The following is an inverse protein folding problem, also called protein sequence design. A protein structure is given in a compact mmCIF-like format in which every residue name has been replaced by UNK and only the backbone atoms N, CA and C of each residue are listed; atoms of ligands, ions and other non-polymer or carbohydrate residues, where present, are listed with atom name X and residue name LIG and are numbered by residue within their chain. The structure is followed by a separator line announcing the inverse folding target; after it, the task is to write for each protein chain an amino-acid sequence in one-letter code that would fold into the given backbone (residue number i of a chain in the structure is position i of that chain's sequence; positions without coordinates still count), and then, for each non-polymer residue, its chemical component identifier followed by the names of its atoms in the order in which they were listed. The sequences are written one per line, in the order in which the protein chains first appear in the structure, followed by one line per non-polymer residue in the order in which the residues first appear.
data_IF_804083485097
#
_entry.id   IF_804083485097
#
_cell.length_a   1.000
_cell.length_b   1.000
_cell.length_c   1.000
_cell.angle_alpha   90.00
_cell.angle_beta   90.00
_cell.angle_gamma   90.00
#
_symmetry.space_group_name_H-M   'P 1'
#
loop_
_entity.id
_entity.type
_entity.pdbx_description
1 polymer ?
#
# COMPACT_ATOMS: atom_id res chain seq x y z
N UNK A 1 -51.80 2.47 18.66
CA UNK A 1 -51.55 1.70 17.66
C UNK A 1 -52.14 1.92 16.27
N UNK A 2 -50.79 2.34 15.35
CA UNK A 2 -51.07 2.13 13.85
C UNK A 2 -49.33 1.64 13.56
N UNK A 3 -49.55 0.12 13.30
CA UNK A 3 -48.15 -0.42 12.88
C UNK A 3 -48.34 0.43 11.11
N UNK A 4 -47.38 1.30 10.98
CA UNK A 4 -46.87 1.32 10.05
C UNK A 4 -46.41 0.30 9.54
N UNK A 5 -46.75 -0.30 8.57
CA UNK A 5 -45.83 -1.60 8.19
C UNK A 5 -44.75 -1.07 7.43
N UNK A 6 -43.57 -1.47 7.74
CA UNK A 6 -41.95 -0.64 7.04
C UNK A 6 -42.06 -1.60 5.43
N UNK A 7 -42.75 -0.60 5.05
CA UNK A 7 -42.33 -1.64 3.40
C UNK A 7 -40.99 -1.91 3.37
N UNK A 8 -40.25 -3.04 3.62
CA UNK A 8 -38.99 -3.52 2.77
C UNK A 8 -38.98 -3.36 1.52
N UNK A 9 -38.25 -2.11 1.32
CA UNK A 9 -38.01 -2.58 -0.19
C UNK A 9 -37.42 -3.82 -0.63
N UNK A 10 -37.55 -4.06 -2.16
CA UNK A 10 -36.52 -4.93 -2.10
C UNK A 10 -35.18 -4.83 -2.80
N UNK A 11 -34.22 -6.09 -2.05
CA UNK A 11 -33.01 -6.08 -2.38
C UNK A 11 -32.39 -5.55 -3.66
N UNK A 12 -33.34 -5.03 -4.79
CA UNK A 12 -32.48 -4.82 -5.73
C UNK A 12 -32.80 -3.18 -5.61
N UNK A 13 -33.89 -2.92 -4.63
CA UNK A 13 -34.00 -1.24 -4.90
C UNK A 13 -33.22 -1.04 -4.10
N UNK A 14 -33.15 -1.69 -2.87
CA UNK A 14 -32.09 -1.10 -1.65
C UNK A 14 -31.02 -0.61 -2.02
N UNK A 15 -30.20 -2.00 -3.17
CA UNK A 15 -28.72 -1.99 -3.64
C UNK A 15 -28.78 -0.59 -5.18
N UNK A 16 -29.89 -0.40 -5.20
CA UNK A 16 -30.07 0.66 -6.41
C UNK A 16 -30.12 2.21 -5.84
N UNK A 17 -30.70 2.35 -4.52
CA UNK A 17 -30.76 3.51 -3.74
C UNK A 17 -29.55 3.66 -2.94
N UNK A 18 -28.88 2.25 -2.81
CA UNK A 18 -27.12 2.71 -2.11
C UNK A 18 -26.20 2.52 -3.46
N UNK A 19 -26.51 2.90 -4.87
CA UNK A 19 -25.49 3.03 -5.78
C UNK A 19 -25.83 4.28 -6.27
N UNK A 20 -26.88 5.03 -5.74
CA UNK A 20 -26.88 6.44 -5.84
C UNK A 20 -26.12 6.90 -4.04
N UNK A 21 -25.73 8.49 -4.41
CA UNK A 21 -24.78 9.19 -3.60
C UNK A 21 -25.57 8.93 -2.24
N UNK A 22 -24.89 8.31 -1.13
CA UNK A 22 -25.71 8.38 0.16
C UNK A 22 -25.39 9.41 1.05
N UNK A 23 -24.84 10.37 0.12
CA UNK A 23 -24.96 11.97 0.93
C UNK A 23 -25.95 12.44 0.49
N UNK A 24 -27.14 12.90 0.51
CA UNK A 24 -28.37 13.73 0.26
C UNK A 24 -28.04 15.03 -0.04
N UNK A 25 -27.24 15.66 1.12
CA UNK A 25 -26.33 16.89 1.14
C UNK A 25 -25.12 16.97 1.28
N UNK A 26 -24.62 18.52 1.13
CA UNK A 26 -23.20 18.76 1.93
C UNK A 26 -23.54 18.42 3.64
N UNK A 27 -24.30 18.60 4.14
CA UNK A 27 -24.15 18.42 5.76
C UNK A 27 -24.31 16.70 6.04
N UNK A 28 -24.84 16.14 5.39
CA UNK A 28 -25.14 14.61 5.48
C UNK A 28 -23.96 14.21 4.94
N UNK A 29 -22.81 14.63 4.14
CA UNK A 29 -21.44 13.92 3.76
C UNK A 29 -20.52 14.27 4.73
N UNK A 30 -20.37 15.79 5.57
CA UNK A 30 -19.65 16.40 6.72
C UNK A 30 -19.87 15.52 7.86
N UNK A 31 -21.49 14.99 7.96
CA UNK A 31 -21.95 13.96 8.88
C UNK A 31 -21.23 12.84 8.47
N UNK A 32 -21.19 11.86 7.88
CA UNK A 32 -20.65 10.63 7.12
C UNK A 32 -18.82 10.47 7.65
N UNK A 33 -18.13 11.77 7.21
CA UNK A 33 -17.08 11.83 7.34
C UNK A 33 -16.22 12.02 8.57
N UNK A 34 -16.99 12.92 9.78
CA UNK A 34 -17.28 13.11 11.26
C UNK A 34 -17.28 11.72 11.35
N UNK A 35 -18.50 10.86 10.92
CA UNK A 35 -18.56 9.79 12.08
C UNK A 35 -17.20 8.38 11.73
N UNK A 36 -16.80 8.53 10.56
CA UNK A 36 -15.72 7.83 10.28
C UNK A 36 -14.55 8.56 10.93
N UNK A 37 -14.18 9.39 10.92
CA UNK A 37 -13.15 10.06 12.25
C UNK A 37 -12.78 9.65 13.39
N UNK A 38 -14.63 9.61 14.05
CA UNK A 38 -15.07 9.02 15.48
C UNK A 38 -14.99 7.78 15.38
N UNK A 39 -14.89 6.79 14.52
CA UNK A 39 -14.79 4.76 14.52
C UNK A 39 -14.13 4.60 15.34
N UNK A 40 -14.74 3.51 16.03
CA UNK A 40 -13.79 2.35 16.70
C UNK A 40 -13.03 1.75 15.65
N UNK A 41 -11.55 2.06 16.25
CA UNK A 41 -10.42 1.80 14.80
C UNK A 41 -10.35 -0.33 14.96
N UNK A 42 -10.69 -0.56 15.78
CA UNK A 42 -11.03 -2.31 15.61
C UNK A 42 -11.97 -2.88 14.32
N UNK A 43 -13.10 -1.46 14.51
CA UNK A 43 -13.78 -1.90 13.21
C UNK A 43 -13.22 -1.77 11.29
N UNK A 44 -12.24 -1.12 11.58
CA UNK A 44 -11.09 -0.83 10.37
C UNK A 44 -10.94 -2.51 10.07
N UNK A 45 -10.32 -2.75 11.03
CA UNK A 45 -9.63 -4.38 10.58
C UNK A 45 -10.50 -5.55 10.33
N UNK A 46 -11.65 -5.44 11.28
CA UNK A 46 -12.45 -6.45 10.69
C UNK A 46 -11.65 -8.21 11.12
N UNK A 47 -11.26 -7.92 12.35
CA UNK A 47 -10.57 -9.28 13.05
C UNK A 47 -8.92 -9.11 13.23
N UNK A 48 -7.75 -9.95 13.72
CA UNK A 48 -6.94 -10.08 14.47
C UNK A 48 -5.88 -9.72 12.94
N UNK A 49 -6.27 -10.79 12.24
CA UNK A 49 -5.15 -10.55 11.02
C UNK A 49 -4.63 -9.55 10.59
N UNK A 50 -5.38 -8.53 10.43
CA UNK A 50 -5.37 -6.81 9.94
C UNK A 50 -4.99 -6.07 11.25
N UNK A 51 -5.19 -6.41 12.03
CA UNK A 51 -4.76 -5.92 13.26
C UNK A 51 -3.36 -6.06 13.37
N UNK A 52 -3.08 -7.50 13.66
CA UNK A 52 -1.32 -7.92 13.28
C UNK A 52 -0.49 -7.62 12.12
N UNK A 53 -0.98 -7.53 10.94
CA UNK A 53 -0.31 -7.15 10.10
C UNK A 53 -0.07 -5.60 10.20
N UNK A 54 -0.78 -4.44 10.09
CA UNK A 54 -0.63 -3.52 10.35
C UNK A 54 0.07 -2.81 11.77
N UNK A 55 -0.12 -3.78 12.54
CA UNK A 55 0.88 -4.01 14.27
C UNK A 55 2.66 -3.93 13.58
N UNK A 56 2.40 -5.08 12.73
CA UNK A 56 3.85 -5.63 12.29
C UNK A 56 4.54 -3.95 11.59
N UNK A 57 3.82 -3.38 10.38
CA UNK A 57 4.18 -1.95 10.28
C UNK A 57 4.07 -0.86 10.62
N UNK A 58 3.39 -0.41 11.48
CA UNK A 58 3.27 0.83 12.18
C UNK A 58 3.17 0.68 13.86
N UNK A 59 3.09 -0.65 14.32
CA UNK A 59 2.84 -0.98 15.88
C UNK A 59 3.76 -0.17 16.77
N UNK A 60 4.97 0.10 16.36
CA UNK A 60 6.22 0.58 16.88
C UNK A 60 5.88 2.25 17.80
N UNK A 61 4.82 2.90 16.90
CA UNK A 61 4.13 4.48 17.32
C UNK A 61 2.83 4.19 17.94
N UNK A 62 2.41 2.82 18.13
CA UNK A 62 0.83 2.80 18.30
C UNK A 62 1.04 3.16 20.23
N UNK A 63 2.05 2.20 20.72
CA UNK A 63 1.78 2.93 22.19
C UNK A 63 2.39 3.97 22.61
N UNK A 64 3.27 4.72 21.93
CA UNK A 64 2.63 6.34 22.04
C UNK A 64 1.78 7.00 21.71
N UNK A 65 0.24 6.03 21.34
CA UNK A 65 -1.00 6.92 20.69
C UNK A 65 -1.85 6.58 22.21
N UNK A 66 -1.72 5.88 22.77
CA UNK A 66 -2.87 5.11 24.10
C UNK A 66 -4.08 5.52 23.61
N UNK A 67 -4.98 6.83 24.71
CA UNK A 67 -6.16 6.29 23.93
C UNK A 67 -6.89 7.43 22.52
N UNK A 68 -5.96 7.63 21.91
CA UNK A 68 -5.65 8.27 20.78
C UNK A 68 -5.99 7.30 19.74
N UNK A 69 -5.62 6.05 19.66
CA UNK A 69 -5.65 5.14 18.44
C UNK A 69 -7.10 4.28 18.95
N UNK A 70 -7.95 4.33 20.05
CA UNK A 70 -9.75 4.13 19.99
C UNK A 70 -10.07 4.65 19.04
N UNK A 71 -9.97 5.96 18.50
CA UNK A 71 -10.64 6.24 17.15
C UNK A 71 -10.08 6.46 15.84
N UNK A 72 -10.11 6.24 14.70
CA UNK A 72 -9.45 6.14 13.42
C UNK A 72 -9.01 7.41 13.17
N UNK A 73 -9.45 9.12 13.54
CA UNK A 73 -8.59 10.03 13.65
C UNK A 73 -7.23 9.94 14.34
N UNK A 74 -7.10 9.46 15.65
CA UNK A 74 -6.10 9.47 16.19
C UNK A 74 -5.38 8.14 15.91
N UNK A 75 -6.13 7.16 14.95
CA UNK A 75 -4.93 6.05 14.50
C UNK A 75 -4.13 6.60 13.34
N UNK A 76 -4.85 7.85 12.11
CA UNK A 76 -4.28 8.16 11.45
C UNK A 76 -2.71 8.48 11.86
N UNK A 77 -2.67 9.00 13.37
CA UNK A 77 -1.61 9.46 13.63
C UNK A 77 -0.14 8.50 13.94
N UNK A 78 -0.26 7.37 13.49
CA UNK A 78 0.46 6.31 13.47
C UNK A 78 0.77 6.40 12.61
N UNK A 79 0.14 6.42 11.23
CA UNK A 79 1.14 7.03 9.69
C UNK A 79 1.76 8.41 10.00
N UNK A 80 1.26 8.97 10.70
CA UNK A 80 1.98 10.43 10.64
C UNK A 80 3.99 10.30 11.42
N UNK A 81 3.57 9.53 12.39
CA UNK A 81 4.64 9.24 13.36
C UNK A 81 5.59 8.22 12.47
N UNK A 82 5.01 7.10 11.64
CA UNK A 82 5.96 5.93 10.58
C UNK A 82 6.50 7.18 9.89
N UNK A 83 5.89 7.39 9.10
CA UNK A 83 6.33 8.70 8.02
C UNK A 83 7.63 9.21 8.43
N UNK A 84 7.37 9.86 9.60
CA UNK A 84 8.50 10.86 10.21
C UNK A 84 9.73 10.02 11.00
N UNK A 85 9.25 8.97 11.24
CA UNK A 85 10.67 8.07 11.05
C UNK A 85 11.16 7.23 10.31
N UNK A 86 10.51 6.55 9.42
CA UNK A 86 10.94 6.21 7.95
C UNK A 86 11.66 6.99 7.19
N UNK A 87 11.39 8.83 7.27
CA UNK A 87 11.71 9.58 6.32
C UNK A 87 12.83 10.71 6.60
N UNK A 88 14.03 10.21 6.77
CA UNK A 88 15.26 11.02 6.51
C UNK A 88 14.29 12.16 5.45
N UNK A 89 13.46 12.29 4.91
CA UNK A 89 13.48 13.57 3.88
C UNK A 89 13.25 14.35 4.45
N UNK A 90 12.51 14.76 5.71
CA UNK A 90 12.66 16.34 6.26
C UNK A 90 14.34 16.50 6.79
N UNK A 91 14.70 15.35 7.62
CA UNK A 91 16.18 15.66 8.01
C UNK A 91 17.13 16.19 6.60
N UNK A 92 16.81 15.41 5.69
CA UNK A 92 18.08 15.37 4.25
C UNK A 92 17.58 16.57 3.49
N UNK A 93 16.10 17.50 3.70
CA UNK A 93 15.93 18.63 3.34
C UNK A 93 16.59 19.79 4.58
N UNK A 94 16.49 19.96 5.33
CA UNK A 94 17.00 20.33 6.46
C UNK A 94 18.85 20.20 6.44
N UNK A 95 19.72 19.48 5.75
CA UNK A 95 21.21 19.30 5.76
C UNK A 95 21.21 19.57 4.74
N UNK A 96 22.19 20.15 3.80
CA UNK A 96 23.02 20.68 2.51
C UNK A 96 22.84 19.34 1.54
N UNK A 97 21.98 18.33 1.72
CA UNK A 97 21.90 17.40 0.97
C UNK A 97 21.80 17.54 -0.65
N UNK A 98 22.56 16.95 -1.84
CA UNK A 98 21.81 16.85 -2.75
C UNK A 98 20.86 16.67 -3.11
N UNK A 99 19.76 17.59 -3.77
CA UNK A 99 18.40 17.17 -4.73
C UNK A 99 18.49 15.80 -5.24
N UNK A 100 19.50 15.21 -5.59
CA UNK A 100 19.26 14.14 -5.83
C UNK A 100 19.57 12.66 -5.07
N UNK A 101 20.11 13.05 -3.70
CA UNK A 101 19.53 12.00 -2.34
C UNK A 101 17.96 12.65 -1.53
N UNK A 102 17.45 13.67 -2.13
CA UNK A 102 16.02 14.06 -1.40
C UNK A 102 15.30 13.27 -1.89
N UNK A 103 15.29 12.57 -3.62
CA UNK A 103 14.82 12.48 -4.14
C UNK A 103 15.28 11.16 -5.40
N UNK A 104 15.22 9.94 -4.35
CA UNK A 104 15.48 9.00 -5.13
C UNK A 104 14.59 8.59 -5.98
N UNK A 105 14.71 8.10 -7.32
CA UNK A 105 13.74 7.74 -8.44
C UNK A 105 13.16 6.09 -7.68
N UNK A 106 14.15 5.37 -7.03
CA UNK A 106 13.79 4.10 -6.69
C UNK A 106 13.52 3.67 -5.67
N UNK A 107 13.05 4.52 -5.08
CA UNK A 107 13.16 4.43 -3.27
C UNK A 107 11.17 4.87 -3.12
N UNK A 108 10.60 4.60 -2.22
CA UNK A 108 9.07 5.13 -2.13
C UNK A 108 9.51 5.82 -0.63
N UNK A 109 8.17 6.87 -1.25
CA UNK A 109 8.22 8.24 -0.99
C UNK A 109 8.57 8.55 0.98
N UNK A 110 7.89 7.74 1.40
CA UNK A 110 8.00 7.10 3.13
C UNK A 110 8.54 6.22 3.88
N UNK A 111 9.12 5.52 2.94
CA UNK A 111 9.99 4.27 3.10
C UNK A 111 9.01 3.35 2.74
N UNK A 112 9.04 1.78 2.91
CA UNK A 112 8.54 0.77 2.65
C UNK A 112 7.56 0.58 3.99
N UNK A 113 7.47 0.62 5.03
CA UNK A 113 6.55 0.39 6.10
C UNK A 113 5.40 0.82 6.00
N UNK A 114 6.03 2.47 6.02
CA UNK A 114 4.58 3.29 5.98
C UNK A 114 3.98 3.39 4.38
N UNK A 115 4.53 3.02 3.47
CA UNK A 115 4.49 2.70 1.98
C UNK A 115 2.89 1.58 1.77
N UNK A 116 3.80 0.23 2.66
CA UNK A 116 2.60 -0.84 3.02
C UNK A 116 1.63 -0.91 3.45
N UNK A 117 1.78 0.46 4.96
CA UNK A 117 0.37 0.41 5.98
C UNK A 117 -0.44 0.99 5.16
N UNK A 118 -0.31 2.37 4.22
CA UNK A 118 -0.84 2.96 3.42
C UNK A 118 -1.80 2.30 2.35
N UNK A 119 -0.90 1.62 1.76
CA UNK A 119 -1.64 -0.13 0.47
C UNK A 119 -2.60 -0.61 1.58
N UNK A 120 -2.63 -1.00 2.78
CA UNK A 120 -3.38 -2.19 3.36
C UNK A 120 -4.39 -0.80 4.03
N UNK A 121 -4.38 0.57 4.36
CA UNK A 121 -5.44 1.20 4.65
C UNK A 121 -6.35 1.02 3.47
N UNK A 122 -5.70 1.43 2.23
CA UNK A 122 -6.54 1.67 1.12
C UNK A 122 -7.62 -0.23 0.89
N UNK A 123 -6.57 -0.94 0.81
CA UNK A 123 -7.27 -2.04 0.95
C UNK A 123 -8.53 -2.61 1.78
N UNK A 124 -7.80 -2.31 2.83
CA UNK A 124 -9.11 -1.91 4.03
C UNK A 124 -10.51 -1.73 3.97
N UNK A 125 -10.61 -0.30 3.48
CA UNK A 125 -11.55 0.85 2.86
C UNK A 125 -12.54 0.41 2.01
N UNK A 126 -11.11 -0.31 1.07
CA UNK A 126 -12.22 -0.54 -0.58
C UNK A 126 -12.89 -1.94 -0.12
N UNK A 127 -12.53 -2.73 0.80
CA UNK A 127 -13.75 -3.99 1.37
C UNK A 127 -14.58 -3.64 1.97
N UNK A 128 -14.52 -2.29 2.41
CA UNK A 128 -15.80 -1.94 3.76
C UNK A 128 -16.51 -1.43 1.84
N UNK A 129 -16.29 -0.64 1.11
CA UNK A 129 -17.17 -0.06 0.31
C UNK A 129 -17.74 -1.45 -0.66
N UNK A 130 -17.04 -2.01 -0.37
CA UNK A 130 -17.63 -3.44 -1.81
C UNK A 130 -18.59 -4.17 -0.91
N UNK A 131 -18.68 -3.39 0.18
CA UNK A 131 -19.76 -3.99 1.58
C UNK A 131 -19.22 -5.65 1.89
N UNK A 132 -18.00 -6.08 1.84
CA UNK A 132 -17.49 -7.37 2.35
C UNK A 132 -17.40 -7.11 3.95
N UNK A 133 -17.32 -5.77 4.57
CA UNK A 133 -16.83 -5.37 5.71
C UNK A 133 -18.13 -4.59 5.87
N UNK A 134 -19.05 -5.34 7.03
CA UNK A 134 -20.34 -4.51 7.20
C UNK A 134 -20.44 -3.19 8.57
N UNK A 135 -19.55 -2.56 8.61
CA UNK A 135 -19.76 -1.44 9.44
C UNK A 135 -19.94 -0.41 8.72
N UNK A 136 -21.50 -0.24 9.23
CA UNK A 136 -22.60 0.95 8.42
C UNK A 136 -21.68 2.04 8.28
N UNK A 137 -21.30 2.76 9.12
CA UNK A 137 -20.37 4.30 8.80
C UNK A 137 -19.03 4.44 7.96
N UNK A 138 -18.61 3.24 8.14
CA UNK A 138 -17.28 2.99 7.14
C UNK A 138 -17.79 2.85 5.77
N UNK A 139 -19.20 2.05 5.52
CA UNK A 139 -19.44 1.48 4.34
C UNK A 139 -19.97 2.77 3.56
N UNK A 140 -20.98 3.72 4.56
CA UNK A 140 -21.73 4.76 4.01
C UNK A 140 -20.68 5.92 3.45
N UNK A 141 -19.38 6.13 4.29
CA UNK A 141 -18.74 7.26 3.98
C UNK A 141 -17.97 6.67 2.65
N UNK A 142 -17.49 5.28 2.28
CA UNK A 142 -16.81 4.64 1.16
C UNK A 142 -17.23 5.07 0.32
N UNK A 143 -19.18 4.96 -0.04
CA UNK A 143 -19.86 5.04 -1.21
C UNK A 143 -20.75 6.57 -1.39
N UNK A 144 -19.65 7.77 -1.07
CA UNK A 144 -20.18 8.91 -1.29
C UNK A 144 -19.69 8.94 -3.13
N UNK A 145 -20.13 10.28 -3.63
CA UNK A 145 -19.15 10.67 -4.70
C UNK A 145 -18.28 10.74 -4.10
N UNK A 146 -16.95 10.70 -5.06
CA UNK A 146 -15.90 11.21 -5.05
C UNK A 146 -15.06 12.64 -4.29
N UNK A 147 -16.03 13.72 -5.20
CA UNK A 147 -16.09 15.10 -5.11
C UNK A 147 -16.99 15.47 -4.01
N UNK A 148 -18.15 14.66 -3.77
CA UNK A 148 -18.49 14.80 -1.92
C UNK A 148 -17.73 14.53 -0.68
N UNK A 149 -17.15 13.41 -1.10
CA UNK A 149 -16.34 13.11 -0.23
C UNK A 149 -15.02 14.45 0.32
N UNK A 150 -14.36 14.83 -0.79
CA UNK A 150 -13.94 15.78 -0.76
C UNK A 150 -13.95 17.42 -0.87
N UNK A 151 -15.09 17.32 -0.86
CA UNK A 151 -15.64 18.74 -0.45
C UNK A 151 -15.98 18.93 0.93
N UNK A 152 -16.39 17.51 1.57
CA UNK A 152 -16.51 17.38 3.21
C UNK A 152 -15.03 17.40 3.66
N UNK A 153 -14.47 16.82 3.72
CA UNK A 153 -12.91 17.06 4.01
C UNK A 153 -12.64 18.40 3.91
N UNK A 154 -12.76 19.10 3.08
CA UNK A 154 -12.22 20.79 2.89
C UNK A 154 -13.25 21.26 4.27
N UNK A 155 -14.75 21.67 4.15
CA UNK A 155 -15.41 21.57 5.26
C UNK A 155 -14.68 21.45 6.65
N UNK A 156 -14.30 20.40 7.00
CA UNK A 156 -14.18 20.21 8.31
C UNK A 156 -12.66 19.82 8.76
N UNK A 157 -11.65 19.48 7.88
CA UNK A 157 -9.84 19.86 7.99
C UNK A 157 -9.50 21.10 8.22
N UNK A 158 -10.09 22.00 7.80
CA UNK A 158 -9.40 23.48 7.33
C UNK A 158 -10.27 24.74 7.88
N UNK A 159 -11.30 24.64 8.87
CA UNK A 159 -12.50 25.43 9.30
C UNK A 159 -11.92 26.18 10.93
N UNK A 160 -10.87 25.29 11.45
CA UNK A 160 -10.25 25.61 12.56
C UNK A 160 -9.68 26.93 12.57
N UNK A 161 -10.26 27.68 13.78
CA UNK A 161 -9.83 28.77 14.32
C UNK A 161 -8.86 30.30 14.00
N UNK A 162 -9.22 30.38 12.57
CA UNK A 162 -8.68 32.04 12.11
C UNK A 162 -7.22 32.13 11.61
N UNK A 163 -6.19 30.71 12.10
CA UNK A 163 -5.06 30.64 11.81
C UNK A 163 -5.19 29.52 10.75
N UNK A 164 -5.67 29.67 9.84
CA UNK A 164 -5.33 28.72 8.46
C UNK A 164 -4.24 28.46 8.18
N UNK A 165 -3.43 27.63 8.34
CA UNK A 165 -1.98 27.01 7.63
C UNK A 165 -2.29 27.00 5.93
N UNK A 166 -2.08 28.25 5.51
CA UNK A 166 -2.94 28.98 4.29
C UNK A 166 -1.76 27.99 2.99
N UNK A 167 -0.72 27.33 3.43
CA UNK A 167 0.37 27.17 2.78
C UNK A 167 0.14 25.12 2.44
N UNK A 168 -0.60 24.97 3.65
CA UNK A 168 -1.26 23.45 4.07
C UNK A 168 -2.64 23.70 2.95
N UNK A 169 -3.65 24.19 3.26
CA UNK A 169 -4.90 24.65 2.45
C UNK A 169 -4.21 24.65 0.91
N UNK A 170 -3.28 24.99 0.86
CA UNK A 170 -3.42 25.30 -0.67
C UNK A 170 -2.61 24.24 -1.46
N UNK A 171 -1.61 23.58 -0.37
CA UNK A 171 -1.22 22.25 -1.34
C UNK A 171 -2.01 21.23 -1.07
N UNK A 172 -3.35 21.36 0.13
CA UNK A 172 -4.21 20.21 -0.45
C UNK A 172 -5.74 20.35 -1.88
N UNK A 173 -5.52 21.57 -1.65
CA UNK A 173 -6.73 22.11 -3.58
C UNK A 173 -5.59 21.49 -4.54
N UNK A 174 -4.47 22.10 -4.81
CA UNK A 174 -3.41 22.18 -5.87
C UNK A 174 -3.66 20.46 -5.71
N UNK A 175 -3.03 19.47 -4.97
CA UNK A 175 -3.61 18.15 -5.17
C UNK A 175 -4.90 17.52 -5.73
N UNK A 176 -5.95 18.31 -4.91
CA UNK A 176 -7.38 17.97 -4.79
C UNK A 176 -7.62 18.36 -6.42
N UNK A 177 -6.96 19.45 -7.35
CA UNK A 177 -7.33 19.75 -8.64
C UNK A 177 -6.40 19.03 -9.08
N UNK A 178 -5.45 18.86 -9.01
CA UNK A 178 -4.86 17.90 -9.91
C UNK A 178 -5.53 16.07 -9.83
N UNK A 179 -5.91 15.65 -8.74
CA UNK A 179 -6.19 14.16 -8.42
C UNK A 179 -7.67 13.92 -9.31
N UNK A 180 -8.21 15.48 -9.60
CA UNK A 180 -9.81 15.26 -9.95
C UNK A 180 -9.35 15.11 -11.69
N UNK A 181 -8.36 15.91 -12.21
CA UNK A 181 -8.18 16.03 -13.65
C UNK A 181 -8.31 14.14 -14.10
N UNK A 182 -8.97 14.06 -14.81
CA UNK A 182 -9.27 12.74 -15.67
C UNK A 182 -10.01 11.82 -15.44
N UNK A 183 -11.09 12.36 -14.06
CA UNK A 183 -11.95 11.48 -13.04
C UNK A 183 -13.00 12.29 -13.58
N UNK A 184 -14.42 11.67 -14.03
CA UNK A 184 -15.45 11.84 -13.97
C UNK A 184 -16.37 12.40 -12.99
N UNK A 185 -17.06 13.57 -12.99
CA UNK A 185 -17.42 14.02 -11.67
C UNK A 185 -18.83 13.03 -11.39
N UNK A 186 -19.09 12.23 -11.78
CA UNK A 186 -19.80 10.84 -11.40
C UNK A 186 -18.86 9.81 -10.62
N UNK A 187 -17.43 9.73 -10.64
CA UNK A 187 -16.70 8.85 -9.86
C UNK A 187 -16.90 8.03 -8.21
N UNK A 188 -17.57 7.48 -7.67
CA UNK A 188 -17.99 7.05 -6.34
C UNK A 188 -16.31 6.86 -5.77
N UNK A 189 -16.69 7.67 -4.66
CA UNK A 189 -15.10 7.03 -3.78
C UNK A 189 -14.47 5.48 -3.67
N UNK A 190 -15.15 4.40 -3.97
CA UNK A 190 -14.88 3.17 -4.08
C UNK A 190 -14.04 3.26 -5.45
N UNK A 191 -14.60 3.78 -6.77
CA UNK A 191 -14.08 4.03 -7.85
C UNK A 191 -12.53 4.90 -7.87
N UNK A 192 -12.67 5.44 -7.13
CA UNK A 192 -11.46 6.32 -6.90
C UNK A 192 -10.21 5.50 -6.22
N UNK A 193 -10.72 4.82 -5.33
CA UNK A 193 -10.12 4.00 -4.26
C UNK A 193 -9.42 3.02 -4.78
N UNK A 194 -9.96 1.53 -6.01
CA UNK A 194 -10.01 0.89 -6.80
C UNK A 194 -8.88 1.21 -7.93
N UNK A 195 -9.25 2.45 -8.85
CA UNK A 195 -8.09 3.24 -9.79
C UNK A 195 -7.08 3.00 -8.77
N UNK A 196 -6.71 4.02 -8.02
CA UNK A 196 -5.78 4.16 -7.43
C UNK A 196 -4.70 2.42 -7.28
N UNK A 197 -5.59 1.89 -6.31
CA UNK A 197 -5.02 0.23 -6.19
C UNK A 197 -4.44 -0.26 -7.30
N UNK A 198 -5.46 -0.19 -8.52
CA UNK A 198 -4.55 -0.77 -9.60
C UNK A 198 -3.62 -0.08 -10.14
N UNK A 199 -3.28 1.00 -10.21
CA UNK A 199 -2.54 2.21 -10.54
C UNK A 199 -0.81 1.27 -10.07
N UNK A 200 -1.14 1.55 -8.42
CA UNK A 200 -0.18 0.63 -7.48
C UNK A 200 0.07 -0.48 -8.11
N UNK A 201 -0.53 -1.76 -8.52
CA UNK A 201 -0.57 -3.21 -8.41
C UNK A 201 0.45 -3.03 -9.92
N UNK A 202 -0.23 -2.27 -10.64
CA UNK A 202 0.35 -2.37 -12.27
C UNK A 202 1.84 -2.18 -11.99
N UNK A 203 2.33 -1.00 -11.04
CA UNK A 203 3.50 -0.43 -10.79
C UNK A 203 4.34 -1.48 -9.81
N UNK A 204 3.40 -2.10 -9.14
CA UNK A 204 4.32 -3.00 -8.26
C UNK A 204 4.52 -4.04 -8.82
N UNK A 205 4.18 -4.78 -9.97
CA UNK A 205 4.28 -5.93 -10.55
C UNK A 205 5.50 -5.99 -11.09
N UNK A 206 6.37 -4.82 -11.63
CA UNK A 206 7.14 -4.84 -12.32
C UNK A 206 8.88 -4.99 -11.21
N UNK A 207 8.45 -4.65 -9.75
CA UNK A 207 9.53 -4.78 -8.81
C UNK A 207 8.75 -6.49 -7.99
N UNK A 208 7.55 -7.13 -8.15
CA UNK A 208 7.85 -7.81 -7.74
C UNK A 208 7.99 -9.41 -9.12
N UNK A 209 7.95 -8.53 -10.17
CA UNK A 209 8.78 -9.68 -11.28
C UNK A 209 10.13 -9.76 -11.32
N UNK A 210 11.27 -8.82 -10.94
CA UNK A 210 12.45 -8.71 -10.11
C UNK A 210 12.36 -9.81 -8.87
N UNK A 211 11.52 -9.29 -7.93
CA UNK A 211 11.72 -10.36 -6.80
C UNK A 211 11.35 -11.31 -6.88
N UNK A 212 10.38 -11.73 -8.04
CA UNK A 212 10.05 -13.53 -8.45
C UNK A 212 11.78 -13.96 -8.63
N UNK A 213 12.33 -13.36 -9.83
CA UNK A 213 13.76 -13.69 -10.14
C UNK A 213 14.79 -13.72 -9.36
N UNK A 214 14.56 -13.08 -8.59
CA UNK A 214 16.08 -12.55 -7.25
C UNK A 214 15.57 -14.16 -6.19
N UNK A 215 14.36 -14.67 -6.33
CA UNK A 215 13.72 -15.34 -5.28
C UNK A 215 14.32 -16.75 -5.77
N UNK A 216 14.24 -16.85 -7.01
CA UNK A 216 14.34 -18.31 -8.01
C UNK A 216 15.92 -18.56 -7.86
N UNK A 217 16.38 -17.38 -7.89
CA UNK A 217 18.06 -17.51 -7.94
C UNK A 217 18.82 -17.80 -6.61
N UNK A 218 18.08 -17.15 -5.42
CA UNK A 218 18.48 -17.49 -4.09
C UNK A 218 18.06 -19.24 -3.39
N UNK A 219 16.66 -19.49 -4.41
CA UNK A 219 16.52 -21.10 -4.40
C UNK A 219 17.38 -22.10 -4.99
N UNK A 220 17.78 -21.35 -6.12
CA UNK A 220 18.52 -22.29 -6.85
C UNK A 220 20.07 -21.88 -5.71
N UNK A 221 20.20 -21.00 -4.98
CA UNK A 221 22.18 -21.01 -4.29
C UNK A 221 21.67 -21.99 -2.97
N UNK A 222 20.55 -21.84 -2.39
CA UNK A 222 20.06 -22.78 -1.13
C UNK A 222 20.25 -24.27 -1.95
N UNK A 223 19.64 -24.32 -3.00
CA UNK A 223 19.62 -26.05 -3.61
C UNK A 223 21.36 -26.40 -3.58
N UNK A 224 21.83 -25.66 -4.34
CA UNK A 224 23.13 -26.11 -4.41
C UNK A 224 24.35 -26.67 -3.21
N UNK A 225 23.78 -25.16 -2.22
CA UNK A 225 24.86 -25.22 -1.06
C UNK A 225 24.56 -26.52 -0.22
N UNK A 226 22.68 -27.16 -0.97
CA UNK A 226 22.26 -28.78 0.30
C UNK A 226 23.15 -29.66 -0.71
N UNK A 227 23.29 -29.46 -1.88
CA UNK A 227 23.73 -31.04 -2.49
C UNK A 227 25.58 -30.70 -2.67
N UNK A 228 25.86 -29.49 -1.91
CA UNK A 228 27.13 -29.68 -1.37
C UNK A 228 27.42 -30.29 -0.30
N UNK A 229 26.45 -30.19 0.45
CA UNK A 229 26.65 -31.07 2.01
C UNK A 229 26.83 -32.56 1.76
N UNK A 230 26.61 -32.86 0.49
CA UNK A 230 25.98 -34.44 -0.13
C UNK A 230 27.89 -34.93 -1.39
N UNK A 231 28.15 -33.59 -1.62
CA UNK A 231 29.74 -34.07 -2.70
C UNK A 231 30.31 -32.55 -2.48
N UNK A 232 31.89 -33.00 -3.08
CA UNK A 232 32.44 -32.06 -3.23
C UNK A 232 32.62 -31.31 -4.29
N UNK A 233 31.90 -30.07 -4.49
CA UNK A 233 32.18 -29.07 -5.42
C UNK A 233 33.42 -28.70 -5.48
N UNK A 234 33.92 -27.52 -6.55
CA UNK A 234 34.98 -26.79 -6.65
C UNK A 234 34.80 -25.71 -6.21
N UNK A 235 35.64 -25.28 -5.25
CA UNK A 235 35.78 -24.29 -3.95
C UNK A 235 35.39 -22.85 -4.29
N UNK A 236 35.99 -22.33 -5.99
CA UNK A 236 35.65 -21.30 -6.68
C UNK A 236 33.57 -21.17 -6.55
N UNK A 237 33.18 -22.53 -6.82
CA UNK A 237 31.98 -22.55 -7.04
C UNK A 237 31.26 -22.11 -6.20
N UNK A 238 31.33 -22.94 -4.81
CA UNK A 238 31.26 -22.67 -3.38
C UNK A 238 31.14 -21.29 -3.25
N UNK A 239 32.32 -20.47 -3.17
CA UNK A 239 32.40 -19.61 -2.93
C UNK A 239 31.71 -18.17 -3.96
N UNK A 240 31.15 -18.54 -4.90
CA UNK A 240 30.49 -17.64 -5.67
C UNK A 240 28.58 -18.00 -5.14
N UNK A 241 28.33 -19.24 -4.64
CA UNK A 241 26.83 -19.55 -4.12
C UNK A 241 27.05 -18.24 -2.75
N UNK A 242 28.02 -18.72 -2.15
CA UNK A 242 27.56 -18.45 -0.63
C UNK A 242 27.83 -16.64 -0.75
N UNK A 243 28.73 -16.28 -1.81
CA UNK A 243 29.14 -14.73 -2.04
C UNK A 243 27.45 -14.63 -2.54
N UNK A 244 26.89 -14.97 -3.30
CA UNK A 244 25.53 -14.47 -3.73
C UNK A 244 24.52 -14.60 -2.66
N UNK A 245 24.30 -15.62 -1.92
CA UNK A 245 23.63 -15.70 -0.92
C UNK A 245 23.61 -14.40 0.00
N UNK A 246 25.23 -13.70 0.74
CA UNK A 246 25.09 -12.96 1.42
C UNK A 246 25.23 -11.53 0.81
N UNK A 247 24.99 -11.64 -0.49
CA UNK A 247 24.66 -10.05 -0.93
C UNK A 247 23.55 -10.12 -1.34
N UNK A 248 22.69 -11.58 -1.41
CA UNK A 248 21.09 -10.96 -1.33
C UNK A 248 20.43 -10.34 -0.25
N UNK A 249 21.01 -11.03 0.62
CA UNK A 249 20.97 -10.63 2.42
C UNK A 249 21.15 -9.02 2.84
N UNK A 250 22.13 -8.94 2.24
CA UNK A 250 22.58 -7.27 2.30
C UNK A 250 21.62 -6.26 1.63
N UNK A 251 21.13 -6.71 0.34
CA UNK A 251 19.91 -5.90 -0.41
C UNK A 251 18.49 -6.02 0.02
N UNK A 252 18.45 -7.09 0.84
CA UNK A 252 16.95 -7.52 1.11
C UNK A 252 16.88 -8.48 2.22
N UNK A 253 16.56 -8.27 3.22
CA UNK A 253 16.44 -8.91 4.28
C UNK A 253 15.21 -10.15 4.48
N UNK A 254 13.89 -9.54 3.78
CA UNK A 254 12.70 -10.43 3.37
C UNK A 254 13.13 -11.78 2.91
N UNK A 255 14.24 -11.99 2.72
CA UNK A 255 14.45 -13.60 2.21
C UNK A 255 15.01 -14.72 2.91
N UNK A 256 15.07 -13.82 4.13
CA UNK A 256 15.93 -14.37 5.55
C UNK A 256 14.97 -15.78 5.62
N UNK A 257 14.93 -17.05 5.12
CA UNK A 257 14.32 -18.03 5.78
C UNK A 257 13.44 -18.25 4.89
N UNK A 258 13.42 -18.00 3.51
CA UNK A 258 12.72 -18.14 2.43
C UNK A 258 12.88 -19.85 1.86
N UNK A 259 12.43 -20.77 2.30
CA UNK A 259 12.92 -21.99 1.75
C UNK A 259 11.67 -22.26 0.47
N UNK A 260 11.91 -21.64 -0.85
CA UNK A 260 11.47 -22.64 -1.89
C UNK A 260 11.58 -23.70 -1.96
N UNK A 261 11.90 -24.36 -1.26
CA UNK A 261 12.27 -26.05 -0.43
C UNK A 261 11.48 -26.76 -0.51
N UNK A 262 11.01 -27.36 -1.20
CA UNK A 262 10.49 -29.08 -1.48
C UNK A 262 11.59 -29.56 -1.14
N UNK A 263 12.01 -29.41 0.42
CA UNK A 263 13.03 -30.16 0.71
C UNK A 263 13.47 -31.78 0.34
N UNK A 264 12.66 -32.17 -0.16
CA UNK A 264 12.70 -33.71 -0.67
C UNK A 264 12.79 -34.05 -2.11
N UNK A 265 12.38 -32.79 -2.93
CA UNK A 265 12.50 -32.85 -4.44
C UNK A 265 14.11 -33.06 -4.66
N UNK A 266 14.74 -33.94 -5.03
CA UNK A 266 16.20 -34.09 -6.06
C UNK A 266 15.55 -33.63 -7.56
N UNK A 267 15.78 -32.57 -8.04
CA UNK A 267 15.85 -32.19 -9.52
C UNK A 267 17.35 -32.74 -10.52
N UNK A 268 16.86 -33.47 -11.67
CA UNK A 268 17.57 -34.03 -12.57
C UNK A 268 18.59 -32.48 -12.89
N UNK A 269 17.83 -31.34 -13.47
CA UNK A 269 18.70 -30.41 -13.92
C UNK A 269 17.57 -29.23 -12.84
N UNK A 270 18.49 -28.69 -11.77
CA UNK A 270 17.75 -27.66 -11.12
C UNK A 270 18.49 -26.37 -11.56
N UNK A 271 19.36 -26.51 -12.62
CA UNK A 271 19.62 -25.00 -13.32
C UNK A 271 18.46 -24.65 -13.96
N UNK A 272 18.07 -25.86 -14.92
CA UNK A 272 16.95 -25.36 -15.94
C UNK A 272 15.42 -25.80 -15.11
N UNK A 273 15.40 -26.06 -14.25
CA UNK A 273 13.85 -25.65 -13.33
C UNK A 273 14.04 -24.53 -12.84
N UNK A 274 14.91 -23.83 -12.04
CA UNK A 274 14.73 -22.58 -11.21
C UNK A 274 15.10 -21.20 -13.11
N UNK A 275 15.38 -21.89 -13.93
CA UNK A 275 15.49 -20.99 -14.83
C UNK A 275 13.84 -21.09 -15.22
N UNK A 276 13.28 -22.01 -15.79
CA UNK A 276 11.59 -21.95 -16.38
C UNK A 276 10.86 -21.58 -14.91
N UNK A 277 11.21 -21.66 -14.15
CA UNK A 277 10.63 -20.90 -12.91
C UNK A 277 10.40 -19.42 -13.10
N UNK A 278 11.88 -19.26 -13.43
CA UNK A 278 11.81 -17.45 -12.97
C UNK A 278 11.79 -16.96 -14.37
N UNK A 279 11.47 -17.72 -15.81
CA UNK A 279 10.62 -17.41 -16.87
C UNK A 279 9.27 -17.25 -16.28
N UNK A 280 8.19 -18.69 -15.30
CA UNK A 280 7.28 -18.04 -15.25
C UNK A 280 6.79 -17.30 -14.13
N UNK A 281 6.33 -16.53 -14.68
CA UNK A 281 6.10 -14.93 -13.66
C UNK A 281 4.28 -15.12 -13.88
N UNK A 282 3.32 -15.52 -12.82
CA UNK A 282 2.19 -15.34 -12.45
C UNK A 282 1.83 -13.80 -12.59
N UNK A 283 1.60 -12.98 -13.82
CA UNK A 283 1.05 -12.09 -14.21
C UNK A 283 -0.86 -11.75 -13.89
N UNK A 284 -0.97 -12.78 -13.38
CA UNK A 284 -2.48 -12.05 -12.94
C UNK A 284 -2.17 -12.09 -11.44
N UNK A 285 -2.39 -10.68 -11.18
CA UNK A 285 -3.38 -9.83 -10.02
C UNK A 285 -4.69 -9.90 -9.95
N UNK A 286 -5.44 -9.67 -9.16
CA UNK A 286 -6.70 -9.85 -8.69
C UNK A 286 -6.77 -8.21 -9.01
N UNK A 287 -7.98 -7.89 -9.94
CA UNK A 287 -8.77 -6.89 -9.87
C UNK A 287 -8.79 -6.15 -8.19
N UNK A 288 -8.33 -5.02 -7.65
CA UNK A 288 -9.13 -5.12 -6.53
C UNK A 288 -9.93 -4.53 -6.08
N UNK A 289 -10.67 -4.06 -7.24
CA UNK A 289 -12.24 -3.55 -7.06
C UNK A 289 -13.25 -4.27 -7.69
N UNK A 290 -12.73 -5.42 -8.58
CA UNK A 290 -13.75 -6.69 -8.77
C UNK A 290 -14.47 -7.49 -7.45
N UNK A 291 -15.78 -7.47 -7.69
CA UNK A 291 -16.42 -8.11 -6.49
C UNK A 291 -16.25 -9.14 -6.40
N UNK A 292 -15.38 -10.07 -7.08
CA UNK A 292 -15.31 -11.31 -7.28
C UNK A 292 -14.18 -11.60 -6.23
N UNK A 293 -13.38 -10.70 -5.84
CA UNK A 293 -12.32 -10.88 -5.46
C UNK A 293 -12.52 -11.02 -3.72
N UNK A 294 -12.18 -11.72 -2.86
CA UNK A 294 -12.87 -11.79 -1.53
C UNK A 294 -11.95 -10.93 -0.82
N UNK A 295 -12.82 -10.26 0.50
CA UNK A 295 -11.70 -9.42 1.33
C UNK A 295 -10.37 -10.07 1.68
N UNK A 296 -9.72 -9.74 1.52
CA UNK A 296 -8.15 -9.98 1.95
C UNK A 296 -7.25 -11.11 1.61
N UNK A 297 -7.89 -11.04 -0.28
CA UNK A 297 -7.05 -11.95 -0.59
C UNK A 297 -5.65 -11.17 -1.08
N UNK A 298 -5.42 -9.81 -1.71
CA UNK A 298 -4.63 -9.45 -2.10
C UNK A 298 -3.73 -8.55 -0.97
N UNK A 299 -4.06 -8.12 0.38
CA UNK A 299 -3.40 -8.34 1.72
C UNK A 299 -1.64 -8.80 1.74
N UNK A 300 -0.83 -8.14 1.61
CA UNK A 300 0.42 -8.48 2.46
C UNK A 300 1.61 -9.45 0.99
N UNK A 301 0.54 -9.45 0.07
CA UNK A 301 0.95 -10.14 -1.42
C UNK A 301 1.77 -9.07 -2.71
N UNK A 302 0.64 -7.90 -2.32
CA UNK A 302 0.94 -6.80 -3.15
C UNK A 302 2.34 -5.43 -2.17
N UNK A 303 2.30 -6.42 -1.15
CA UNK A 303 3.72 -5.42 -0.48
C UNK A 303 4.92 -4.85 -1.25
N UNK A 304 5.46 -4.01 -0.78
CA UNK A 304 6.71 -3.82 -1.09
C UNK A 304 7.92 -4.32 -0.60
N UNK A 305 9.17 -4.65 -0.85
CA UNK A 305 10.22 -5.74 -0.27
C UNK A 305 11.07 -4.41 0.20
N UNK A 306 11.93 -4.29 1.47
CA UNK A 306 12.88 -3.42 2.10
C UNK A 306 14.11 -3.59 1.12
N UNK A 307 13.97 -3.99 -0.59
CA UNK A 307 15.25 -4.37 -1.27
C UNK A 307 15.36 -3.21 -1.90
N UNK A 308 16.73 -3.11 -2.32
CA UNK A 308 17.11 -2.13 -2.78
C UNK A 308 16.99 -2.13 -4.33
N UNK A 309 16.20 -1.49 -5.21
CA UNK A 309 15.73 -1.38 -6.44
C UNK A 309 16.87 -0.72 -7.45
N UNK A 310 17.38 0.28 -6.87
CA UNK A 310 18.37 1.18 -7.70
C UNK A 310 19.14 0.24 -9.19
N UNK A 311 19.28 0.31 -9.76
CA UNK A 311 19.83 -0.25 -11.12
C UNK A 311 21.45 -0.72 -11.02
N UNK A 312 21.99 -0.29 -10.61
CA UNK A 312 23.46 -0.49 -9.98
C UNK A 312 23.46 -1.71 -8.79
N UNK A 313 22.87 -1.43 -7.79
CA UNK A 313 22.69 -2.64 -6.88
C UNK A 313 21.97 -3.96 -7.46
N UNK A 314 21.29 -3.93 -8.30
CA UNK A 314 20.62 -5.24 -9.19
C UNK A 314 21.37 -5.61 -9.94
N UNK A 315 22.73 -4.88 -10.62
CA UNK A 315 23.54 -5.16 -11.58
C UNK A 315 24.44 -6.06 -10.53
N UNK A 316 24.94 -5.07 -9.32
CA UNK A 316 25.52 -5.58 -9.03
C UNK A 316 25.44 -7.05 -8.01
N UNK A 317 23.99 -7.51 -7.89
CA UNK A 317 23.68 -8.95 -7.80
C UNK A 317 23.45 -9.88 -8.56
N UNK A 318 23.38 -9.34 -9.71
CA UNK A 318 23.36 -9.90 -11.17
C UNK A 318 24.82 -11.07 -11.24
N UNK A 319 25.78 -10.27 -11.11
CA UNK A 319 27.26 -10.39 -11.27
C UNK A 319 27.83 -11.26 -10.25
N UNK A 320 27.04 -11.77 -9.22
CA UNK A 320 27.41 -12.84 -8.44
C UNK A 320 26.34 -14.02 -8.84
N UNK A 321 25.35 -13.47 -9.69
CA UNK A 321 24.57 -15.00 -9.65
C UNK A 321 25.27 -16.41 -9.91
N UNK A 322 24.60 -17.65 -9.21
CA UNK A 322 25.45 -18.88 -9.25
C UNK A 322 24.93 -19.23 -10.75
N UNK A 323 24.60 -18.79 -11.48
CA UNK A 323 23.85 -18.94 -12.94
C UNK A 323 24.07 -17.74 -13.50
N UNK A 324 24.66 -18.24 -15.20
CA UNK A 324 24.27 -17.22 -16.38
C UNK A 324 23.73 -17.00 -16.94
N UNK A 325 22.76 -17.57 -17.38
CA UNK A 325 21.50 -17.80 -17.84
C UNK A 325 20.06 -16.79 -17.20
N UNK A 326 20.32 -17.20 -15.53
CA UNK A 326 19.54 -16.13 -14.72
C UNK A 326 19.77 -15.00 -14.28
N UNK A 327 21.36 -14.82 -14.33
CA UNK A 327 22.02 -13.33 -14.85
C UNK A 327 21.72 -12.35 -16.19
N UNK A 328 21.39 -13.25 -16.54
CA UNK A 328 21.38 -12.35 -18.43
C UNK A 328 19.62 -12.15 -18.06
N UNK A 329 18.81 -13.09 -17.59
CA UNK A 329 17.68 -12.87 -17.47
C UNK A 329 17.06 -11.64 -16.66
N UNK A 330 17.52 -11.47 -15.77
CA UNK A 330 18.10 -10.50 -14.60
C UNK A 330 18.40 -8.69 -14.99
N UNK A 331 19.82 -9.26 -15.53
CA UNK A 331 20.12 -8.01 -16.35
C UNK A 331 19.30 -7.51 -17.89
N UNK A 332 18.49 -8.30 -18.17
CA UNK A 332 17.40 -7.98 -19.25
C UNK A 332 16.05 -7.45 -18.60
N UNK A 333 16.12 -7.61 -17.56
CA UNK A 333 14.68 -7.19 -16.70
C UNK A 333 14.83 -6.10 -15.71
N UNK A 334 16.66 -5.44 -16.18
CA UNK A 334 16.39 -4.12 -14.81
C UNK A 334 16.35 -3.20 -16.42
N UNK A 335 15.58 -2.31 -16.41
CA UNK A 335 15.57 -0.90 -17.14
C UNK A 335 15.18 0.08 -15.93
N UNK A 336 16.30 0.90 -16.62
CA UNK A 336 16.82 2.75 -15.09
C UNK A 336 14.71 3.50 -15.37
N UNK A 337 14.52 3.73 -16.82
CA UNK A 337 13.71 4.64 -16.73
C UNK A 337 11.82 3.47 -16.66
N UNK A 338 12.11 2.32 -16.87
CA UNK A 338 10.84 1.68 -16.35
C UNK A 338 10.74 1.51 -14.55
N UNK A 339 11.59 1.24 -14.15
CA UNK A 339 11.86 1.12 -12.88
C UNK A 339 11.61 2.31 -12.03
N UNK A 340 12.31 3.44 -12.27
CA UNK A 340 12.08 4.93 -12.29
C UNK A 340 10.40 5.10 -12.15
N UNK A 341 9.78 5.02 -13.53
CA UNK A 341 8.34 5.63 -13.86
C UNK A 341 7.37 4.32 -12.20
N UNK A 342 8.14 3.13 -12.52
CA UNK A 342 6.90 2.40 -11.66
C UNK A 342 6.81 3.06 -10.79
N UNK A 343 8.39 3.78 -9.86
CA UNK A 343 7.87 3.77 -8.38
C UNK A 343 7.57 5.00 -8.35
N UNK A 344 7.11 5.48 -9.69
CA UNK A 344 6.72 7.36 -9.64
C UNK A 344 5.66 6.78 -9.42
N UNK A 345 4.55 5.92 -9.89
CA UNK A 345 3.40 5.95 -10.14
C UNK A 345 2.90 5.09 -8.59
N UNK A 346 3.93 4.62 -7.65
CA UNK A 346 3.72 3.79 -6.69
C UNK A 346 3.76 5.17 -5.64
N UNK A 347 4.53 5.73 -5.92
CA UNK A 347 4.95 7.34 -4.84
C UNK A 347 3.37 7.65 -4.91
N UNK A 348 3.24 7.81 -6.27
CA UNK A 348 2.17 8.52 -6.80
C UNK A 348 0.57 7.92 -6.27
N UNK A 349 0.12 7.06 -6.31
CA UNK A 349 -1.02 6.01 -5.81
C UNK A 349 -0.88 6.32 -4.31
N UNK A 350 -0.09 5.95 -3.53
CA UNK A 350 0.38 5.82 -1.88
C UNK A 350 0.28 7.43 -1.73
N UNK A 351 0.56 8.25 -2.27
CA UNK A 351 0.22 9.90 -1.72
C UNK A 351 -1.13 10.26 -1.95
N UNK A 352 -1.76 9.68 -3.09
CA UNK A 352 -3.66 9.81 -2.97
C UNK A 352 -3.70 9.07 -2.16
N UNK A 353 -3.99 7.68 -1.69
CA UNK A 353 -4.18 6.91 -0.17
C UNK A 353 -4.03 8.39 0.82
N UNK A 354 -3.07 8.35 1.31
CA UNK A 354 -2.68 9.71 2.74
C UNK A 354 -3.25 10.74 2.44
N UNK A 355 -3.43 11.66 1.09
CA UNK A 355 -4.67 12.52 1.13
C UNK A 355 -5.48 12.21 1.13
N UNK A 356 -6.42 11.35 0.92
CA UNK A 356 -7.33 11.20 1.05
C UNK A 356 -7.81 10.52 2.32
N UNK A 357 -7.28 9.50 3.34
CA UNK A 357 -7.59 9.16 4.51
C UNK A 357 -7.03 9.41 5.38
N UNK A 358 -6.06 9.94 5.44
CA UNK A 358 -4.62 10.15 6.02
C UNK A 358 -4.84 11.56 6.97
N UNK A 359 -4.33 12.69 5.96
CA UNK A 359 -3.87 13.58 6.37
C UNK A 359 -5.25 14.58 6.57
N UNK A 360 -6.53 14.66 6.03
CA UNK A 360 -7.67 15.24 6.35
C UNK A 360 -8.14 14.85 7.94
N UNK A 361 -7.54 13.68 7.95
CA UNK A 361 -8.23 13.02 9.34
C UNK A 361 -7.41 13.48 10.91
N UNK A 362 -6.45 13.90 10.36
CA UNK A 362 -5.47 14.55 11.66
C UNK A 362 -5.66 16.16 11.64
N UNK A 363 -6.25 16.52 11.09
CA UNK A 363 -6.66 17.95 11.40
C UNK A 363 -8.03 18.34 11.72
N UNK A 364 -9.31 17.63 11.82
CA UNK A 364 -10.63 17.51 11.88
C UNK A 364 -11.06 17.55 13.75
N UNK A 365 -9.71 17.66 14.53
CA UNK A 365 -9.94 17.37 16.16
C UNK A 365 -10.31 18.61 16.74
N UNK A 366 -11.52 19.09 16.65
CA UNK A 366 -12.28 19.79 17.41
C UNK A 366 -13.62 20.80 17.23
N UNK A 367 -14.54 19.88 15.86
CA UNK A 367 -15.28 20.61 15.40
C UNK A 367 -16.47 20.39 16.16
N UNK A 368 -17.03 21.56 16.88
CA UNK A 368 -18.37 22.08 17.70
C UNK A 368 -19.19 22.56 16.58
N UNK A 369 -20.48 21.99 16.41
CA UNK A 369 -21.42 21.97 15.49
C UNK A 369 -22.31 23.02 16.00
N UNK A 370 -22.08 24.30 16.74
CA UNK A 370 -22.76 25.07 17.62
C UNK A 370 -23.05 26.10 16.83
N UNK A 371 -22.94 26.41 15.63
CA UNK A 371 -22.94 27.77 15.03
C UNK A 371 -23.65 27.57 13.28
N UNK A 372 -24.69 28.10 13.47
CA UNK A 372 -25.38 28.09 11.83
C UNK A 372 -26.63 27.81 11.70
N UNK A 373 -27.74 28.95 12.92
CA UNK A 373 -28.97 28.74 12.75
C UNK A 373 -29.36 30.39 13.08
N UNK A 374 -28.60 31.48 12.19
CA UNK A 374 -29.11 33.12 12.45
C UNK A 374 -29.31 33.30 11.11
#
# INVERSE_FOLDING_TARGET
MRNMERTILPLDERLKMAAKSQATSPEAAARLVQRLYGIHTAYLFCGNANCDIMEGLTGEFWECLENNLLHYGGFCHSFRLAIEHDNDFFAAISSDASEEEAFDPYRPVWGVRANNALVLLGLLLLDHAKGGMKYRNIYYCTRMTLKQYLDALVDLSFQEDGTQDGDRAESFWIWRESFLKGKDKAWSLKEALADILRRYIAAWQEFDHLNHILRCMGALSCYLEQEEAERVLPQEEEERIRRFRKALCRYGTDLEGWELVETDKRYLDPLGYYFSLACEYPEDVPDPGSKDVAPGTLRSQIFLSDRNYRPKALRNLAEKSPSQDLRELLEKSISEERLARAMQEINIAVTDLYMLFVEPYLRMGEYHYERHLE
#
